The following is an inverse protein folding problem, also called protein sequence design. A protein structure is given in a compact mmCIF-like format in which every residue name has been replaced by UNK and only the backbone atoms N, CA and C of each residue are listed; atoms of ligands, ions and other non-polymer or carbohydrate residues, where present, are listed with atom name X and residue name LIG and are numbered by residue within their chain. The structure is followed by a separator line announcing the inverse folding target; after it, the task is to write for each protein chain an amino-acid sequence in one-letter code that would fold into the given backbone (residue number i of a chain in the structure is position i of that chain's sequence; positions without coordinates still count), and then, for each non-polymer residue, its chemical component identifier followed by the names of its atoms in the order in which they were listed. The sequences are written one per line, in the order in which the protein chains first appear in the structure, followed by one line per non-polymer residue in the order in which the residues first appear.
data_IF_360948172748
#
_entry.id   IF_360948172748
#
_cell.length_a   1.000
_cell.length_b   1.000
_cell.length_c   1.000
_cell.angle_alpha   90.00
_cell.angle_beta   90.00
_cell.angle_gamma   90.00
#
_symmetry.space_group_name_H-M   'P 1'
#
loop_
_entity.id
_entity.type
_entity.pdbx_description
1 polymer ?
#
# COMPACT_ATOMS: atom_id res chain seq x y z
N UNK A 1 -15.72 -17.55 16.41
CA UNK A 1 -14.96 -17.46 17.22
C UNK A 1 -13.97 -16.55 16.51
N UNK A 2 -13.63 -15.72 18.21
CA UNK A 2 -12.58 -14.30 17.84
C UNK A 2 -11.44 -15.37 18.28
N UNK A 3 -10.47 -15.41 17.46
CA UNK A 3 -9.21 -15.51 17.55
C UNK A 3 -8.60 -14.87 18.68
N UNK A 4 -7.99 -15.37 19.70
CA UNK A 4 -7.58 -13.90 20.54
C UNK A 4 -5.31 -14.68 20.31
N UNK A 5 -4.92 -14.23 20.14
CA UNK A 5 -3.49 -14.53 19.51
C UNK A 5 -2.83 -13.90 20.72
N UNK A 6 -2.96 -13.51 21.87
CA UNK A 6 -2.64 -12.98 22.94
C UNK A 6 -1.20 -12.99 23.46
N UNK A 7 -0.26 -13.84 22.61
CA UNK A 7 0.91 -13.67 22.82
C UNK A 7 1.73 -13.55 21.23
N UNK A 8 1.24 -13.60 19.95
CA UNK A 8 1.83 -13.25 19.07
C UNK A 8 1.92 -11.57 18.99
N UNK A 9 3.61 -11.36 18.50
CA UNK A 9 4.23 -10.23 18.87
C UNK A 9 4.48 -9.81 17.11
N UNK A 10 3.93 -10.85 15.82
CA UNK A 10 4.03 -10.46 14.44
C UNK A 10 3.04 -10.97 13.76
N UNK A 11 2.56 -9.99 12.99
CA UNK A 11 1.08 -10.49 12.36
C UNK A 11 1.15 -10.47 10.69
N UNK A 12 1.07 -11.42 10.11
CA UNK A 12 1.13 -11.49 8.77
C UNK A 12 0.01 -11.74 7.99
N UNK A 13 -0.43 -11.40 7.16
CA UNK A 13 -1.94 -11.62 6.78
C UNK A 13 -1.90 -10.88 4.54
N UNK A 14 -2.34 -11.96 4.20
CA UNK A 14 -3.01 -11.64 2.50
C UNK A 14 -4.66 -12.11 2.87
N UNK A 15 -5.13 -11.18 2.80
CA UNK A 15 -6.71 -12.12 2.85
C UNK A 15 -7.42 -12.07 1.51
N UNK A 16 -8.24 -12.56 1.47
CA UNK A 16 -9.14 -12.70 0.34
C UNK A 16 -9.95 -11.03 0.17
N UNK A 17 -9.82 -11.56 -1.57
CA UNK A 17 -10.05 -9.84 -1.80
C UNK A 17 -11.28 -10.03 -2.49
N UNK A 18 -12.11 -8.87 -2.57
CA UNK A 18 -13.43 -8.16 -3.16
C UNK A 18 -14.29 -9.19 -2.65
N UNK A 19 -14.30 -9.78 -1.44
CA UNK A 19 -15.26 -10.12 -0.51
C UNK A 19 -16.36 -9.40 -0.04
N UNK A 20 -15.95 -8.07 0.25
CA UNK A 20 -17.01 -7.17 1.05
C UNK A 20 -17.82 -6.39 0.15
N UNK A 21 -19.28 -5.82 0.65
CA UNK A 21 -19.95 -5.19 0.41
C UNK A 21 -20.72 -3.85 1.20
N UNK A 22 -21.05 -3.20 0.60
CA UNK A 22 -22.47 -2.36 1.77
C UNK A 22 -22.94 -3.18 2.63
N UNK A 23 -23.08 -4.38 2.08
CA UNK A 23 -24.31 -5.54 3.03
C UNK A 23 -23.56 -6.33 4.48
N UNK A 24 -22.30 -6.65 3.68
CA UNK A 24 -21.14 -7.11 4.00
C UNK A 24 -19.97 -6.50 4.76
N UNK A 25 -19.58 -5.00 5.72
CA UNK A 25 -18.64 -4.79 5.73
C UNK A 25 -17.56 -5.29 6.62
N UNK A 26 -17.77 -6.35 7.06
CA UNK A 26 -16.91 -7.50 7.98
C UNK A 26 -16.10 -8.51 7.27
N UNK A 27 -16.50 -8.22 6.10
CA UNK A 27 -15.41 -9.26 4.73
C UNK A 27 -15.14 -8.04 3.54
N UNK A 28 -14.66 -6.50 4.32
CA UNK A 28 -14.00 -5.52 3.49
C UNK A 28 -12.22 -6.38 3.67
N UNK A 29 -11.55 -5.87 3.27
CA UNK A 29 -9.88 -6.12 3.36
C UNK A 29 -9.27 -5.53 4.59
N UNK A 30 -9.95 -4.24 4.82
CA UNK A 30 -9.59 -3.37 5.94
C UNK A 30 -10.05 -4.08 7.21
N UNK A 31 -11.41 -4.62 7.01
CA UNK A 31 -11.69 -5.19 8.29
C UNK A 31 -11.20 -6.71 8.98
N UNK A 32 -10.91 -7.22 7.69
CA UNK A 32 -9.89 -8.47 8.43
C UNK A 32 -8.55 -7.50 8.78
N UNK A 33 -7.86 -6.88 8.31
CA UNK A 33 -6.87 -5.76 9.04
C UNK A 33 -6.97 -6.20 10.44
N UNK A 34 -8.17 -4.66 10.31
CA UNK A 34 -8.68 -4.62 11.82
C UNK A 34 -8.67 -5.96 13.03
N UNK A 35 -9.37 -6.90 12.09
CA UNK A 35 -9.17 -7.87 12.90
C UNK A 35 -7.91 -8.78 13.58
N UNK A 36 -7.45 -8.78 12.76
CA UNK A 36 -5.56 -9.32 12.75
C UNK A 36 -4.67 -8.60 14.13
N UNK A 37 -5.50 -6.83 13.96
CA UNK A 37 -4.67 -6.08 14.90
C UNK A 37 -4.99 -6.61 15.81
N UNK A 38 -6.64 -6.49 16.17
CA UNK A 38 -7.04 -6.54 17.27
C UNK A 38 -6.54 -8.20 18.28
N UNK A 39 -6.15 -9.15 17.52
CA UNK A 39 -5.70 -10.40 17.70
C UNK A 39 -4.18 -10.44 18.44
N UNK A 40 -3.62 -9.50 17.82
CA UNK A 40 -2.11 -9.33 18.48
C UNK A 40 -1.81 -8.53 19.61
N UNK A 41 -0.64 -8.78 20.44
CA UNK A 41 -0.11 -8.40 21.35
C UNK A 41 -0.16 -7.28 21.09
N UNK A 42 -0.09 -5.88 22.25
CA UNK A 42 0.37 -4.36 22.30
C UNK A 42 1.82 -4.53 21.47
N UNK A 43 2.21 -3.32 20.59
CA UNK A 43 3.67 -3.25 20.21
C UNK A 43 3.75 -4.09 18.96
N UNK A 44 2.84 -5.55 18.94
CA UNK A 44 3.13 -6.50 18.06
C UNK A 44 3.12 -5.45 16.59
N UNK A 45 3.92 -6.11 15.74
CA UNK A 45 4.63 -5.71 14.24
C UNK A 45 3.86 -6.28 13.38
N UNK A 46 2.74 -5.65 12.60
CA UNK A 46 1.64 -6.29 11.76
C UNK A 46 2.51 -5.84 10.21
N UNK A 47 2.18 -7.02 9.72
CA UNK A 47 2.28 -6.72 7.54
C UNK A 47 0.73 -7.05 7.19
N UNK A 48 0.29 -6.30 6.36
CA UNK A 48 -0.76 -6.88 5.60
C UNK A 48 -0.85 -6.94 3.86
N UNK A 49 -1.05 -7.97 3.11
CA UNK A 49 -0.48 -7.67 1.70
C UNK A 49 -2.17 -7.26 1.14
N UNK A 50 -2.60 -6.30 0.41
CA UNK A 50 -3.87 -5.68 0.54
C UNK A 50 -3.91 -5.30 -0.84
N UNK A 51 -4.96 -5.09 -1.96
CA UNK A 51 -4.94 -4.06 -3.17
C UNK A 51 -4.91 -2.75 -2.46
N UNK A 52 -4.51 -2.13 -3.60
CA UNK A 52 -4.45 -0.58 -3.39
C UNK A 52 -5.77 0.26 -3.00
N UNK A 53 -7.37 -0.32 -3.69
CA UNK A 53 -8.37 0.38 -3.40
C UNK A 53 -8.35 -0.49 -1.61
N UNK A 54 -8.00 -0.85 -1.19
CA UNK A 54 -8.50 -1.13 0.18
C UNK A 54 -7.98 0.03 1.28
N UNK A 55 -6.48 0.69 0.81
CA UNK A 55 -6.21 2.22 0.99
C UNK A 55 -6.73 3.34 0.92
N UNK A 56 -7.47 3.19 -0.66
CA UNK A 56 -8.23 4.39 -0.76
C UNK A 56 -9.69 4.19 -0.71
N UNK A 57 -10.09 3.12 -0.46
CA UNK A 57 -11.38 3.09 0.62
C UNK A 57 -11.90 4.13 1.07
N UNK A 58 -13.22 4.72 0.27
CA UNK A 58 -13.96 6.07 1.02
C UNK A 58 -15.25 5.83 1.48
N UNK A 59 -16.01 4.85 1.45
CA UNK A 59 -17.46 4.40 2.11
C UNK A 59 -17.02 4.75 3.29
N UNK A 60 -18.39 4.94 3.62
CA UNK A 60 -18.61 5.58 5.57
C UNK A 60 -18.31 3.96 6.35
N UNK A 61 -18.20 3.19 5.34
CA UNK A 61 -17.79 1.80 6.33
C UNK A 61 -16.48 1.79 6.38
N UNK A 62 -15.97 1.91 5.51
CA UNK A 62 -14.15 2.21 5.43
C UNK A 62 -13.53 3.37 6.13
N UNK A 63 -14.24 4.34 5.77
CA UNK A 63 -13.75 5.11 6.54
C UNK A 63 -13.95 5.12 7.90
N UNK A 64 -14.84 4.49 8.87
CA UNK A 64 -15.12 4.37 9.59
C UNK A 64 -14.59 3.09 10.53
N UNK A 65 -13.49 2.32 9.89
CA UNK A 65 -12.73 1.25 10.39
C UNK A 65 -11.42 1.58 10.11
N UNK A 66 -10.98 2.25 9.48
CA UNK A 66 -9.84 3.22 8.78
C UNK A 66 -9.66 4.09 10.49
N UNK A 67 -10.71 4.93 10.72
CA UNK A 67 -10.97 5.69 11.90
C UNK A 67 -10.19 4.86 13.68
N UNK A 68 -11.49 3.26 13.21
CA UNK A 68 -11.26 2.57 14.85
C UNK A 68 -9.58 2.03 14.59
N UNK A 69 -9.23 1.41 13.31
CA UNK A 69 -7.78 1.79 13.55
C UNK A 69 -7.04 2.49 14.07
N UNK A 70 -7.03 3.53 13.45
CA UNK A 70 -5.86 4.93 14.01
C UNK A 70 -6.40 5.03 15.15
N UNK A 71 -7.51 4.61 16.05
CA UNK A 71 -7.73 4.70 17.67
C UNK A 71 -7.20 3.88 18.21
N UNK A 72 -7.03 3.13 17.90
CA UNK A 72 -6.23 1.44 18.34
C UNK A 72 -4.81 0.89 18.16
N UNK A 73 -4.54 0.98 16.58
CA UNK A 73 -3.54 1.05 16.45
C UNK A 73 -2.80 1.98 15.86
N UNK A 74 -1.02 1.92 15.12
CA UNK A 74 -0.48 2.71 14.97
C UNK A 74 -0.17 2.15 13.23
N UNK A 75 -0.25 2.99 12.18
CA UNK A 75 -0.35 2.95 10.97
C UNK A 75 1.53 3.65 10.65
N UNK A 76 2.64 2.93 10.36
CA UNK A 76 3.57 2.90 9.75
C UNK A 76 4.05 3.27 8.74
N UNK A 77 3.60 3.13 8.17
CA UNK A 77 3.64 3.05 6.31
C UNK A 77 2.95 2.15 5.43
N UNK A 78 3.05 2.85 4.35
CA UNK A 78 2.31 1.80 2.87
C UNK A 78 3.45 2.31 1.86
N UNK A 79 3.71 0.59 1.22
CA UNK A 79 4.54 0.45 0.44
C UNK A 79 3.18 -0.40 -0.95
N UNK A 80 3.33 0.92 -1.66
CA UNK A 80 2.73 0.24 -3.36
C UNK A 80 3.61 -1.07 -3.80
N UNK A 81 3.32 -1.89 -4.22
CA UNK A 81 3.90 -2.80 -4.91
C UNK A 81 3.52 -2.96 -6.47
N UNK A 82 4.56 -3.72 -7.45
CA UNK A 82 4.45 -4.19 -8.98
C UNK A 82 3.30 -4.21 -8.82
N UNK A 83 2.42 -3.96 -9.87
CA UNK A 83 1.16 -4.56 -10.53
C UNK A 83 0.91 -5.96 -10.46
N UNK A 84 2.50 -6.53 -11.46
CA UNK A 84 2.28 -7.96 -11.68
C UNK A 84 2.80 -9.04 -10.79
N UNK A 85 3.15 -8.16 -9.18
CA UNK A 85 3.55 -9.14 -8.77
C UNK A 85 3.00 -10.05 -8.16
N UNK A 86 1.25 -10.16 -8.45
CA UNK A 86 0.18 -11.72 -8.18
C UNK A 86 0.40 -11.83 -10.18
N UNK A 87 1.03 -12.01 -10.79
CA UNK A 87 1.32 -12.24 -12.14
C UNK A 87 -0.32 -13.30 -12.33
N UNK A 88 -0.88 -12.70 -13.32
CA UNK A 88 -2.19 -12.96 -14.04
C UNK A 88 -3.36 -12.81 -13.03
N UNK A 89 -3.64 -12.05 -12.32
CA UNK A 89 -4.53 -11.48 -11.24
C UNK A 89 -5.20 -10.43 -11.84
N UNK A 90 -4.06 -9.61 -11.97
CA UNK A 90 -4.95 -7.78 -12.32
C UNK A 90 -5.13 -6.75 -11.36
N UNK A 91 -4.36 -7.41 -9.86
CA UNK A 91 -4.66 -6.66 -8.71
C UNK A 91 -3.53 -6.09 -8.50
N UNK A 92 -3.49 -4.45 -8.47
CA UNK A 92 -2.46 -3.77 -7.98
C UNK A 92 -2.19 -3.82 -6.11
N UNK A 93 -1.52 -4.26 -5.80
CA UNK A 93 -1.13 -4.98 -4.51
C UNK A 93 -0.51 -3.47 -3.62
N UNK A 94 -0.74 -3.91 -2.60
CA UNK A 94 0.45 -2.87 -1.67
C UNK A 94 0.71 -3.58 -0.32
N UNK A 95 1.40 -3.17 0.65
CA UNK A 95 1.71 -3.93 1.78
C UNK A 95 1.44 -2.63 2.80
N UNK A 96 0.57 -3.08 3.55
CA UNK A 96 0.36 -1.59 4.24
C UNK A 96 1.12 -2.51 5.78
N UNK A 97 2.06 -1.77 6.67
CA UNK A 97 2.14 -2.17 8.08
C UNK A 97 2.03 -1.31 9.33
N UNK A 98 1.96 -1.80 10.31
CA UNK A 98 1.10 -1.25 11.82
C UNK A 98 1.83 -1.84 12.87
N UNK A 99 2.04 -1.00 14.09
CA UNK A 99 1.88 -1.59 15.02
C UNK A 99 0.49 -1.96 16.07
N UNK A 100 0.81 -2.86 16.37
CA UNK A 100 -0.60 -3.23 16.78
C UNK A 100 -0.91 -2.86 18.79
N UNK A 101 -2.15 -2.11 18.70
CA UNK A 101 -2.65 -2.33 20.33
C UNK A 101 -2.12 -0.64 20.83
N UNK A 102 -1.64 0.42 20.06
CA UNK A 102 -0.83 1.24 20.56
C UNK A 102 -1.41 2.53 19.46
N UNK A 103 -2.53 3.31 20.29
CA UNK A 103 -3.00 4.40 19.51
C UNK A 103 -2.38 5.33 18.44
N UNK A 104 -2.92 5.56 17.45
CA UNK A 104 -2.02 6.55 16.36
C UNK A 104 -1.59 7.86 17.16
N UNK A 105 -0.55 8.47 16.91
CA UNK A 105 -0.36 9.43 17.51
C UNK A 105 -0.37 10.43 16.05
N UNK A 106 -1.53 11.63 16.68
CA UNK A 106 -1.51 12.56 15.69
C UNK A 106 -0.37 13.42 14.56
N UNK A 107 0.75 13.52 15.43
CA UNK A 107 1.87 13.99 14.99
C UNK A 107 2.91 13.23 14.46
N UNK A 108 2.42 11.56 14.58
CA UNK A 108 3.37 10.13 13.48
C UNK A 108 3.05 10.51 12.11
N UNK A 109 4.60 10.92 11.49
CA UNK A 109 4.55 10.90 10.60
C UNK A 109 4.97 9.29 9.72
N UNK A 110 4.09 9.00 8.90
CA UNK A 110 3.71 7.42 8.30
C UNK A 110 5.19 7.55 6.85
N UNK A 111 5.32 6.27 6.53
CA UNK A 111 6.01 6.33 5.33
C UNK A 111 5.09 6.02 4.17
N UNK A 112 4.81 7.13 3.18
CA UNK A 112 4.00 5.94 1.95
C UNK A 112 5.67 5.82 0.97
N UNK A 113 5.91 4.82 0.41
CA UNK A 113 6.87 4.42 -0.72
C UNK A 113 5.97 3.28 -1.93
N UNK A 114 6.32 3.98 -2.90
CA UNK A 114 6.66 3.88 -4.54
C UNK A 114 7.77 2.49 -4.51
N UNK A 115 6.92 1.50 -4.93
CA UNK A 115 8.04 0.17 -4.68
C UNK A 115 7.34 -0.23 -6.29
N UNK A 116 6.73 0.34 -7.00
CA UNK A 116 6.51 -0.33 -8.14
C UNK A 116 7.39 -0.85 -9.23
N UNK A 117 8.64 0.08 -9.69
CA UNK A 117 9.75 -0.39 -10.33
C UNK A 117 10.37 -1.26 -9.06
N UNK A 118 10.49 -2.56 -8.50
CA UNK A 118 10.85 -3.44 -7.72
C UNK A 118 12.20 -4.35 -8.52
N UNK A 119 12.19 -4.29 -9.72
CA UNK A 119 13.09 -5.10 -10.59
C UNK A 119 12.88 -6.32 -11.06
N UNK A 120 11.32 -6.84 -10.97
CA UNK A 120 11.01 -7.62 -12.03
C UNK A 120 10.54 -7.47 -13.04
N UNK A 121 10.12 -8.06 -14.02
CA UNK A 121 9.93 -8.05 -15.28
C UNK A 121 8.90 -9.67 -15.64
N UNK A 122 7.57 -9.21 -16.36
CA UNK A 122 6.68 -10.41 -16.52
C UNK A 122 7.46 -11.07 -18.03
N UNK A 123 8.36 -12.41 -17.88
CA UNK A 123 8.56 -13.04 -19.48
C UNK A 123 6.92 -13.99 -19.69
N UNK A 124 6.87 -13.88 -20.91
CA UNK A 124 5.48 -14.46 -21.56
C UNK A 124 5.87 -16.04 -21.04
N UNK A 125 4.67 -16.98 -20.38
CA UNK A 125 5.14 -18.54 -19.99
C UNK A 125 5.88 -18.83 -18.88
N UNK A 126 6.74 -17.85 -18.50
CA UNK A 126 7.49 -17.75 -17.32
C UNK A 126 7.34 -17.41 -16.29
N UNK A 127 6.22 -16.19 -16.13
CA UNK A 127 5.87 -15.77 -15.04
C UNK A 127 7.14 -14.02 -14.59
N UNK A 128 7.16 -13.54 -13.66
CA UNK A 128 7.60 -12.83 -12.88
C UNK A 128 9.50 -13.39 -12.81
N UNK A 129 10.69 -12.73 -13.86
CA UNK A 129 11.70 -12.96 -13.63
C UNK A 129 12.40 -11.89 -12.76
N UNK A 130 13.39 -12.39 -11.80
CA UNK A 130 14.26 -10.94 -11.19
C UNK A 130 15.48 -10.29 -12.32
N UNK A 131 15.42 -9.37 -12.15
CA UNK A 131 16.58 -8.49 -13.22
C UNK A 131 17.73 -8.57 -12.31
N UNK A 132 19.05 -7.94 -12.79
CA UNK A 132 20.08 -7.80 -11.83
C UNK A 132 19.89 -6.42 -11.05
N UNK A 133 18.90 -5.76 -11.50
CA UNK A 133 18.86 -4.73 -10.17
C UNK A 133 17.87 -4.70 -8.68
N UNK A 134 17.17 -6.12 -9.10
CA UNK A 134 16.03 -6.08 -8.24
C UNK A 134 16.64 -6.08 -6.73
N UNK A 135 18.02 -6.82 -6.83
CA UNK A 135 19.00 -6.76 -5.02
C UNK A 135 18.86 -5.52 -4.38
N UNK A 136 19.01 -4.75 -5.55
CA UNK A 136 19.68 -3.18 -5.56
C UNK A 136 18.64 -2.27 -5.19
N UNK A 137 17.31 -2.55 -5.69
CA UNK A 137 16.25 -2.01 -5.11
C UNK A 137 15.63 -2.04 -4.02
N UNK A 138 15.22 -3.53 -3.53
CA UNK A 138 15.00 -4.39 -2.17
C UNK A 138 15.91 -3.43 -1.39
N UNK A 139 17.12 -3.81 -1.63
CA UNK A 139 18.40 -2.78 -0.49
C UNK A 139 18.25 -1.47 -0.45
N UNK A 140 17.93 -0.73 -1.23
CA UNK A 140 17.58 0.69 -1.60
C UNK A 140 15.88 0.57 -0.60
N UNK A 141 15.02 0.42 -0.59
CA UNK A 141 13.49 0.03 -0.07
C UNK A 141 14.06 0.05 1.43
N UNK A 142 14.64 -0.94 1.56
CA UNK A 142 15.61 -1.28 3.24
C UNK A 142 15.47 -0.19 3.61
N UNK A 143 16.52 0.58 3.25
CA UNK A 143 17.48 1.50 3.45
C UNK A 143 16.66 2.81 3.81
N UNK A 144 15.61 2.77 3.01
CA UNK A 144 14.64 4.27 3.05
C UNK A 144 13.46 3.83 4.07
N UNK A 145 13.24 2.48 4.07
CA UNK A 145 12.01 2.09 5.73
C UNK A 145 12.81 2.18 6.60
N UNK A 146 14.42 2.13 6.75
CA UNK A 146 14.72 1.95 8.16
C UNK A 146 15.38 3.32 8.36
N UNK A 147 15.21 4.70 7.31
CA UNK A 147 15.85 5.86 8.01
C UNK A 147 17.62 5.61 7.69
N UNK A 148 18.16 4.81 6.79
CA UNK A 148 19.47 4.93 6.66
C UNK A 148 19.93 5.45 5.69
N UNK A 149 19.40 5.99 4.87
CA UNK A 149 19.28 7.21 3.88
C UNK A 149 17.93 7.75 3.45
N UNK A 150 18.30 9.12 2.77
CA UNK A 150 17.24 9.96 2.32
C UNK A 150 16.95 9.11 1.19
N UNK A 151 15.74 9.77 0.77
CA UNK A 151 14.95 9.63 -0.36
C UNK A 151 14.44 10.82 -1.14
N UNK A 152 14.03 10.85 -2.66
CA UNK A 152 13.25 11.58 -3.16
C UNK A 152 12.13 11.23 -2.96
N UNK A 153 10.79 12.27 -2.99
CA UNK A 153 9.30 12.29 -2.63
C UNK A 153 8.73 11.40 -3.67
N UNK A 154 9.56 11.16 -5.22
CA UNK A 154 9.31 10.01 -6.54
C UNK A 154 8.94 8.88 -5.53
N UNK A 155 10.20 8.25 -4.28
CA UNK A 155 9.67 7.46 -4.33
C UNK A 155 9.58 7.09 -2.71
N UNK A 156 9.62 8.11 -1.79
CA UNK A 156 9.06 8.22 -0.77
C UNK A 156 8.70 9.77 0.29
N UNK A 157 7.34 9.57 0.57
CA UNK A 157 6.87 10.45 0.73
C UNK A 157 6.49 10.54 2.62
N UNK A 158 7.30 11.25 3.16
CA UNK A 158 6.92 10.98 4.57
C UNK A 158 5.78 12.15 5.31
N UNK A 159 4.54 11.52 6.05
CA UNK A 159 3.65 12.81 6.37
C UNK A 159 2.47 11.76 7.14
N UNK A 160 2.10 12.42 8.26
CA UNK A 160 1.00 12.42 8.71
C UNK A 160 -0.55 11.60 8.01
N UNK A 161 -1.02 11.06 8.90
CA UNK A 161 -2.38 10.94 7.90
C UNK A 161 -3.70 11.16 8.95
N UNK A 162 -4.72 11.04 7.87
CA UNK A 162 -6.39 11.30 8.34
C UNK A 162 -7.13 10.50 8.31
N UNK A 163 -8.22 9.56 8.89
CA UNK A 163 -9.10 8.59 8.53
C UNK A 163 -9.17 8.51 7.00
N UNK A 164 -9.84 9.56 6.61
CA UNK A 164 -10.37 10.08 5.42
C UNK A 164 -9.28 10.57 4.07
N UNK A 165 -8.39 10.12 4.61
CA UNK A 165 -6.93 9.80 2.89
C UNK A 165 -7.37 8.80 2.55
N UNK A 166 -6.49 9.11 1.26
CA UNK A 166 -6.15 7.60 0.96
C UNK A 166 -4.55 7.30 1.45
N UNK A 167 -4.54 6.26 1.84
CA UNK A 167 -3.41 5.44 2.24
C UNK A 167 -1.93 5.11 1.43
N UNK A 168 -1.85 5.70 0.59
CA UNK A 168 -0.79 5.50 -0.90
C UNK A 168 -0.65 6.91 -1.21
N UNK A 169 1.44 6.02 -1.35
CA UNK A 169 2.06 7.10 -2.20
C UNK A 169 1.57 8.40 -3.08
N UNK A 170 0.48 7.85 -4.35
CA UNK A 170 -0.24 8.66 -5.00
C UNK A 170 -0.94 9.43 -4.41
N UNK A 171 -1.74 9.59 -3.38
CA UNK A 171 -2.07 10.83 -2.74
C UNK A 171 -1.30 11.74 -2.42
N UNK A 172 -0.25 11.43 -1.77
CA UNK A 172 0.67 12.54 -1.01
C UNK A 172 1.77 13.06 -1.78
N UNK A 173 2.16 12.41 -2.98
CA UNK A 173 2.88 13.10 -3.86
C UNK A 173 2.42 13.97 -4.46
N UNK A 174 3.01 14.89 -4.87
CA UNK A 174 2.77 16.00 -5.30
C UNK A 174 4.41 15.87 -7.13
N UNK A 175 4.00 15.82 -7.70
CA UNK A 175 4.88 16.30 -8.84
C UNK A 175 5.22 17.91 -9.21
N UNK A 176 5.98 18.86 -8.78
CA UNK A 176 6.38 19.99 -9.23
C UNK A 176 6.76 19.68 -11.00
N UNK A 177 7.27 18.76 -11.29
CA UNK A 177 7.92 19.11 -12.50
C UNK A 177 6.53 19.55 -13.61
N UNK A 178 6.67 20.90 -14.36
CA UNK A 178 5.97 21.38 -15.01
C UNK A 178 6.35 20.79 -16.40
N UNK A 179 5.23 19.84 -16.84
CA UNK A 179 5.59 19.32 -18.28
C UNK A 179 6.10 20.14 -19.46
N UNK A 180 6.92 19.46 -19.92
CA UNK A 180 7.76 19.91 -21.18
C UNK A 180 6.69 19.93 -22.59
N UNK A 181 6.83 20.69 -23.58
CA UNK A 181 6.08 20.30 -24.78
C UNK A 181 6.38 18.69 -25.34
N UNK A 182 7.16 18.35 -25.11
CA UNK A 182 7.21 16.80 -25.82
C UNK A 182 6.68 15.52 -24.53
N UNK A 183 6.73 16.34 -23.17
CA UNK A 183 5.42 15.36 -22.48
C UNK A 183 4.46 15.63 -22.86
N UNK A 184 3.60 16.79 -23.51
CA UNK A 184 2.05 17.03 -24.09
C UNK A 184 1.85 16.45 -25.23
N UNK A 185 3.29 16.45 -26.54
CA UNK A 185 2.45 16.11 -27.72
C UNK A 185 3.26 14.50 -27.48
N UNK A 186 3.44 13.91 -26.53
CA UNK A 186 3.70 12.36 -25.92
C UNK A 186 1.94 11.76 -25.49
N UNK A 187 1.78 12.57 -24.82
CA UNK A 187 0.49 12.33 -24.09
C UNK A 187 -0.66 12.39 -25.27
N UNK A 188 -0.44 13.36 -25.60
CA UNK A 188 -2.05 13.60 -27.72
C UNK A 188 -1.66 12.07 -28.14
N UNK A 189 0.12 11.72 -28.36
CA UNK A 189 0.03 10.51 -29.44
C UNK A 189 -0.08 8.97 -28.66
N UNK A 190 -0.27 9.11 -27.57
CA UNK A 190 -0.56 7.92 -26.65
C UNK A 190 -1.99 8.01 -26.59
N UNK A 191 -2.61 8.83 -26.80
CA UNK A 191 -4.27 8.92 -26.18
C UNK A 191 -4.97 8.37 -27.75
N UNK A 192 -4.34 9.27 -28.90
CA UNK A 192 -4.42 9.39 -30.74
C UNK A 192 -4.17 7.35 -30.73
N UNK A 193 -3.15 7.09 -30.57
CA UNK A 193 -3.17 5.41 -30.82
C UNK A 193 -3.93 5.01 -29.77
N UNK A 194 -4.46 5.00 -28.29
CA UNK A 194 -5.71 4.19 -28.12
C UNK A 194 -6.98 4.57 -28.32
N UNK A 195 -6.98 5.50 -29.15
CA UNK A 195 -8.66 5.81 -29.95
C UNK A 195 -8.57 5.02 -31.08
N UNK A 196 -7.28 4.94 -31.82
CA UNK A 196 -7.25 4.62 -32.93
C UNK A 196 -7.37 2.72 -33.20
N UNK A 197 -6.62 2.57 -32.02
CA UNK A 197 -6.98 0.79 -31.31
C UNK A 197 -7.65 0.35 -31.23
N UNK A 198 -8.86 1.01 -30.93
CA UNK A 198 -10.03 0.55 -30.87
C UNK A 198 -10.58 0.27 -32.05
#
# INVERSE_FOLDING_TARGET
NKLQLKQATVGMMNPPYSQGSKQNPDLYEIAFTEHLLNSLSVGARCAVIVPQSTMTGKSKEETSIKENILKNHTLEGVITLNKDTFYGVGTMPCIALFTAGEPHPSDKVCKFINFEDDGYKVAPHIGLLETESAKDKKQHLLDVWFDRIDSETKFCVKTTVEPDDEWLHSFYYFNDEIPTEADFEKAIGDYLSFEFSM
#
